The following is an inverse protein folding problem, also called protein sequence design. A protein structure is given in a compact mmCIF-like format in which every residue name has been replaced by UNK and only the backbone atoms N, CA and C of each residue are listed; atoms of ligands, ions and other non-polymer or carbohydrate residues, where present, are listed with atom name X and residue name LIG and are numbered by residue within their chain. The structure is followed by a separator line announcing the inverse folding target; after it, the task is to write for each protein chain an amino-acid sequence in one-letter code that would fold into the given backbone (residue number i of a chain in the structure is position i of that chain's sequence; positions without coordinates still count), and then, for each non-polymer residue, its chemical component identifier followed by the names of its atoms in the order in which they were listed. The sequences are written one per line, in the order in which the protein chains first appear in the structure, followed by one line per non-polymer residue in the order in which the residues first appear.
data_IF_863643806554
#
_entry.id   IF_863643806554
#
_cell.length_a   1.000
_cell.length_b   1.000
_cell.length_c   1.000
_cell.angle_alpha   90.00
_cell.angle_beta   90.00
_cell.angle_gamma   90.00
#
_symmetry.space_group_name_H-M   'P 1'
#
loop_
_entity.id
_entity.type
_entity.pdbx_description
1 polymer ?
#
# COMPACT_ATOMS: atom_id res chain seq x y z
N UNK A 1 -27.53 -29.99 2.71
CA UNK A 1 -26.75 -31.02 3.93
C UNK A 1 -25.83 -29.86 4.88
N UNK A 2 -26.61 -29.64 6.23
CA UNK A 2 -25.95 -29.04 6.32
C UNK A 2 -24.37 -28.67 7.51
N UNK A 3 -24.06 -27.72 7.76
CA UNK A 3 -22.54 -27.51 8.08
C UNK A 3 -23.10 -27.00 10.20
N UNK A 4 -22.47 -27.89 10.75
CA UNK A 4 -22.36 -27.81 12.13
C UNK A 4 -21.22 -27.10 12.59
N UNK A 5 -21.78 -25.88 13.49
CA UNK A 5 -21.19 -24.95 13.93
C UNK A 5 -20.61 -25.64 15.10
N UNK A 6 -19.60 -25.54 15.99
CA UNK A 6 -18.61 -26.01 17.44
C UNK A 6 -18.46 -24.87 17.70
N UNK A 7 -19.37 -24.24 18.81
CA UNK A 7 -19.13 -23.39 19.86
C UNK A 7 -18.60 -23.93 20.98
N UNK A 8 -17.21 -23.78 21.34
CA UNK A 8 -16.93 -24.36 22.54
C UNK A 8 -16.62 -23.44 23.69
N UNK A 9 -17.42 -23.92 24.71
CA UNK A 9 -17.88 -22.89 26.09
C UNK A 9 -16.50 -23.64 27.01
N UNK A 10 -15.63 -22.87 27.60
CA UNK A 10 -14.47 -22.96 28.40
C UNK A 10 -15.47 -23.13 29.54
N UNK A 11 -15.56 -24.54 30.32
CA UNK A 11 -15.98 -23.85 31.74
C UNK A 11 -15.02 -24.15 32.89
N UNK A 12 -14.71 -22.93 33.77
CA UNK A 12 -13.66 -23.24 34.77
C UNK A 12 -14.24 -24.32 35.56
N UNK A 13 -13.63 -25.20 35.87
CA UNK A 13 -13.92 -25.35 37.95
C UNK A 13 -12.56 -25.44 38.55
N UNK A 14 -13.01 -25.02 39.84
CA UNK A 14 -11.60 -24.78 40.52
C UNK A 14 -11.89 -26.44 41.25
N UNK A 15 -10.99 -26.70 41.29
CA UNK A 15 -10.50 -27.46 42.27
C UNK A 15 -9.32 -27.61 43.53
N UNK A 16 -8.85 -27.16 44.59
CA UNK A 16 -7.96 -27.11 45.76
C UNK A 16 -7.55 -28.64 45.88
N UNK A 17 -6.57 -29.15 45.53
CA UNK A 17 -5.51 -29.80 46.33
C UNK A 17 -4.14 -29.64 46.34
N UNK A 18 -3.75 -29.42 47.35
CA UNK A 18 -1.86 -29.04 47.45
C UNK A 18 -1.37 -31.09 47.39
N UNK A 19 -0.10 -30.18 46.20
CA UNK A 19 0.73 -31.37 46.38
C UNK A 19 1.87 -30.47 46.31
N UNK A 20 3.38 -30.27 46.58
CA UNK A 20 4.30 -29.81 46.37
C UNK A 20 5.13 -30.65 45.27
N UNK A 21 5.47 -30.25 44.08
CA UNK A 21 6.53 -30.47 43.31
C UNK A 21 7.08 -29.36 42.11
N UNK A 22 8.40 -29.57 42.28
CA UNK A 22 9.40 -28.67 41.35
C UNK A 22 8.69 -27.93 40.34
N UNK A 23 8.93 -26.18 40.22
CA UNK A 23 8.66 -25.48 39.80
C UNK A 23 9.41 -25.81 38.13
N UNK A 24 8.68 -26.25 37.40
CA UNK A 24 9.66 -26.32 36.10
C UNK A 24 8.59 -24.89 35.17
N UNK A 25 9.43 -24.06 34.85
CA UNK A 25 9.17 -22.89 34.57
C UNK A 25 9.16 -22.65 33.11
N UNK A 26 7.61 -23.22 32.90
CA UNK A 26 7.03 -22.76 31.05
C UNK A 26 6.74 -21.58 31.25
N UNK A 27 7.34 -20.67 30.29
CA UNK A 27 6.85 -19.49 29.82
C UNK A 27 5.95 -19.67 29.32
N UNK A 28 4.66 -19.60 29.70
CA UNK A 28 3.65 -19.16 29.04
C UNK A 28 4.01 -17.66 28.09
N UNK A 29 4.15 -17.78 26.66
CA UNK A 29 4.18 -16.62 25.91
C UNK A 29 2.63 -16.11 25.90
N UNK A 30 2.52 -14.92 26.22
CA UNK A 30 1.31 -14.13 26.17
C UNK A 30 1.28 -13.54 24.95
N UNK A 31 0.36 -13.93 23.86
CA UNK A 31 0.48 -13.59 22.74
C UNK A 31 -0.89 -12.63 22.84
N UNK A 32 -0.05 -11.42 22.52
CA UNK A 32 -0.86 -9.86 21.92
C UNK A 32 -1.24 -10.08 20.59
N UNK A 33 -2.92 -10.01 20.88
CA UNK A 33 -3.55 -10.20 19.57
C UNK A 33 -3.65 -8.45 19.07
N UNK A 34 -2.90 -8.81 17.57
CA UNK A 34 -2.86 -6.87 16.88
C UNK A 34 -3.92 -6.69 16.71
N UNK A 35 -4.43 -5.48 16.49
CA UNK A 35 -5.65 -4.91 16.49
C UNK A 35 -5.00 -4.32 14.82
N UNK A 36 -5.81 -5.04 14.06
CA UNK A 36 -5.73 -5.52 12.52
C UNK A 36 -7.56 -5.15 12.07
N UNK A 37 -7.56 -4.09 11.34
CA UNK A 37 -8.77 -3.95 10.29
C UNK A 37 -8.48 -3.52 8.72
N UNK A 38 -9.57 -3.37 8.27
CA UNK A 38 -9.98 -3.30 6.87
C UNK A 38 -10.84 -2.42 6.41
N UNK A 39 -10.54 -1.00 6.02
CA UNK A 39 -11.66 -0.43 5.56
C UNK A 39 -11.45 -0.02 3.96
N UNK A 40 -12.57 -0.17 3.75
CA UNK A 40 -13.23 -0.23 1.84
C UNK A 40 -13.79 1.35 1.60
N UNK A 41 -13.62 1.95 0.66
CA UNK A 41 -14.05 2.60 0.30
C UNK A 41 -13.92 3.19 -1.29
N UNK A 42 -15.27 3.48 -2.03
CA UNK A 42 -15.16 4.55 -3.36
C UNK A 42 -14.34 6.11 -3.01
N UNK A 43 -13.39 6.39 -3.87
CA UNK A 43 -13.06 7.90 -3.50
C UNK A 43 -12.90 8.35 -4.95
N UNK A 44 -13.21 7.73 -5.87
CA UNK A 44 -12.97 8.41 -7.34
C UNK A 44 -14.28 7.29 -8.24
N UNK A 45 -14.41 7.86 -9.33
CA UNK A 45 -15.59 7.29 -10.00
C UNK A 45 -14.72 5.91 -10.32
N UNK A 46 -15.14 5.00 -10.32
CA UNK A 46 -14.92 3.52 -10.95
C UNK A 46 -13.73 2.97 -9.60
N UNK A 47 -13.50 4.22 -9.21
CA UNK A 47 -11.92 3.75 -7.98
C UNK A 47 -12.21 3.59 -6.49
N UNK A 48 -11.53 2.44 -6.16
CA UNK A 48 -11.87 2.48 -4.44
C UNK A 48 -10.27 1.93 -3.83
N UNK A 49 -10.31 1.67 -2.41
CA UNK A 49 -9.23 1.40 -1.64
C UNK A 49 -9.55 0.41 -1.08
N UNK A 50 -8.71 -0.47 -0.55
CA UNK A 50 -8.79 -1.73 0.37
C UNK A 50 -7.48 -0.91 0.83
N UNK A 51 -8.08 -0.16 2.17
CA UNK A 51 -6.52 -0.07 3.34
C UNK A 51 -6.67 -1.26 4.68
N UNK A 52 -5.28 -1.60 4.55
CA UNK A 52 -5.26 -2.57 5.94
C UNK A 52 -4.45 -1.58 6.79
N UNK A 53 -5.60 -1.40 8.02
CA UNK A 53 -5.51 -0.76 8.87
C UNK A 53 -4.43 -1.42 10.45
N UNK A 54 -3.11 -1.18 10.50
CA UNK A 54 -2.42 -1.87 11.15
C UNK A 54 -2.09 -0.93 12.52
N UNK A 55 -3.08 -0.80 13.58
CA UNK A 55 -3.13 0.28 14.59
C UNK A 55 -2.09 0.03 15.51
N UNK A 56 -1.54 -1.00 15.72
CA UNK A 56 -0.12 -1.57 16.88
C UNK A 56 0.70 -1.72 16.67
N UNK A 57 1.16 -1.28 14.53
CA UNK A 57 2.63 -1.50 14.21
C UNK A 57 3.55 -0.28 15.20
N UNK A 58 4.31 -0.79 16.22
CA UNK A 58 4.92 0.33 16.63
C UNK A 58 5.99 0.51 16.06
N UNK A 59 6.76 -0.51 15.06
CA UNK A 59 8.15 -0.34 13.80
C UNK A 59 8.03 -0.68 12.79
N UNK A 60 8.58 0.17 12.38
CA UNK A 60 8.38 0.27 10.48
C UNK A 60 9.99 -0.27 10.12
N UNK A 61 10.58 -1.56 9.49
CA UNK A 61 11.57 -2.11 9.31
C UNK A 61 12.88 -1.96 10.73
N UNK A 62 14.04 -2.29 11.05
CA UNK A 62 14.60 -2.20 12.25
C UNK A 62 14.71 -0.94 12.68
N UNK A 63 14.83 0.17 11.92
CA UNK A 63 15.02 1.69 12.02
C UNK A 63 13.71 2.78 12.62
N UNK A 64 12.49 2.64 12.13
CA UNK A 64 11.82 3.50 12.53
C UNK A 64 10.51 2.93 13.23
N UNK A 65 10.62 3.92 14.43
CA UNK A 65 9.91 3.63 15.37
C UNK A 65 8.23 4.57 14.97
N UNK A 66 7.18 4.00 15.06
CA UNK A 66 6.13 4.06 14.81
C UNK A 66 5.38 4.75 16.14
N UNK A 67 4.42 6.00 15.75
CA UNK A 67 3.97 6.45 17.27
C UNK A 67 2.44 6.05 17.13
N UNK A 68 1.91 6.32 15.87
CA UNK A 68 0.76 6.10 15.10
C UNK A 68 0.32 4.70 14.35
N UNK A 69 0.66 3.91 14.72
CA UNK A 69 1.05 2.73 13.66
C UNK A 69 0.87 3.36 12.03
N UNK A 70 0.23 2.53 11.35
CA UNK A 70 0.89 2.23 9.79
C UNK A 70 -0.84 1.47 8.78
N UNK A 71 -1.00 2.20 7.48
CA UNK A 71 -1.77 1.00 6.55
C UNK A 71 -0.68 0.67 5.87
N UNK A 72 -1.80 -0.29 4.85
CA UNK A 72 -1.28 -0.96 3.40
C UNK A 72 -2.45 -0.80 2.57
N UNK A 73 -2.33 0.13 2.22
CA UNK A 73 -3.03 0.45 0.59
C UNK A 73 -3.16 0.26 -0.98
N UNK A 74 -3.57 -0.61 -0.88
CA UNK A 74 -4.30 -1.43 -2.21
C UNK A 74 -5.72 -0.91 -3.11
N UNK A 75 -5.59 -0.62 -4.69
CA UNK A 75 -6.36 0.27 -5.31
C UNK A 75 -7.38 -0.39 -6.16
N UNK A 76 -8.45 -0.63 -6.18
CA UNK A 76 -9.11 -1.13 -7.14
C UNK A 76 -9.83 0.12 -8.14
N UNK A 77 -9.46 -0.62 -9.57
CA UNK A 77 -10.24 0.62 -11.16
C UNK A 77 -11.03 -0.36 -11.80
N UNK A 78 -12.07 0.08 -11.56
CA UNK A 78 -12.93 -0.98 -13.15
C UNK A 78 -13.33 -0.01 -13.77
N UNK A 79 -12.05 -0.80 -15.04
CA UNK A 79 -12.84 -0.16 -16.77
C UNK A 79 -13.82 -1.06 -17.61
N UNK A 80 -13.45 -1.02 -18.69
CA UNK A 80 -13.89 -2.15 -18.81
C UNK A 80 -13.29 -3.50 -18.49
N UNK A 81 -11.86 -3.40 -18.58
CA UNK A 81 -11.53 -4.40 -17.47
C UNK A 81 -10.63 -3.90 -16.47
N UNK A 82 -10.41 -4.78 -15.17
CA UNK A 82 -10.02 -4.36 -14.06
C UNK A 82 -8.60 -4.50 -13.53
N UNK A 83 -8.16 -3.65 -12.94
CA UNK A 83 -6.85 -3.62 -12.58
C UNK A 83 -7.01 -3.46 -10.64
N UNK A 84 -6.01 -4.50 -10.66
CA UNK A 84 -5.78 -4.23 -9.01
C UNK A 84 -4.11 -3.36 -8.40
N UNK A 85 -3.83 -2.49 -8.20
CA UNK A 85 -2.77 -1.71 -8.19
C UNK A 85 -2.62 -1.81 -6.52
N UNK A 86 -1.38 -2.23 -6.80
CA UNK A 86 -0.69 -3.37 -5.41
C UNK A 86 -1.86 -4.33 -4.26
N UNK A 87 -0.68 -4.88 -3.40
CA UNK A 87 -1.71 -5.79 -2.33
C UNK A 87 -1.47 -5.14 -0.96
N UNK A 88 -1.06 -5.90 -0.67
CA UNK A 88 -1.06 -5.64 1.15
C UNK A 88 0.14 -6.48 1.71
N UNK A 89 0.25 -6.19 3.49
CA UNK A 89 1.29 -7.03 3.93
C UNK A 89 0.81 -8.60 4.14
N UNK A 90 1.55 -9.35 4.15
CA UNK A 90 1.18 -10.88 4.51
C UNK A 90 0.41 -11.20 5.58
N UNK A 91 0.44 -10.37 6.58
CA UNK A 91 -0.65 -10.55 7.88
C UNK A 91 -1.89 -10.16 7.54
N UNK A 92 -2.00 -9.33 6.90
CA UNK A 92 -3.69 -9.05 6.58
C UNK A 92 -4.03 -10.22 5.26
N UNK A 93 -3.73 -10.83 4.76
CA UNK A 93 -4.03 -11.72 3.89
C UNK A 93 -5.14 -12.66 4.16
N UNK A 94 -6.18 -13.01 5.21
CA UNK A 94 -7.30 -13.07 5.38
C UNK A 94 -8.42 -11.53 5.44
N UNK A 95 -8.33 -10.76 5.57
CA UNK A 95 -9.29 -9.61 5.89
C UNK A 95 -8.72 -8.83 4.74
N UNK A 96 -7.73 -8.83 4.12
CA UNK A 96 -7.47 -8.28 2.68
C UNK A 96 -8.52 -9.00 1.50
N UNK A 97 -8.36 -10.26 1.55
CA UNK A 97 -8.87 -11.27 0.46
C UNK A 97 -10.29 -11.42 0.98
N UNK A 98 -10.76 -11.13 2.22
CA UNK A 98 -12.52 -11.06 2.25
C UNK A 98 -12.81 -10.15 2.38
N UNK A 99 -12.24 -8.60 1.73
CA UNK A 99 -12.64 -7.70 1.76
C UNK A 99 -12.62 -7.39 0.01
N UNK A 100 -11.63 -8.18 -0.64
CA UNK A 100 -11.54 -8.23 -2.11
C UNK A 100 -12.94 -8.97 -2.82
N UNK A 101 -12.47 -10.19 -2.26
CA UNK A 101 -14.29 -10.89 -2.84
C UNK A 101 -15.20 -10.22 -2.65
N UNK A 102 -15.61 -9.60 -1.83
CA UNK A 102 -16.85 -8.50 -2.00
C UNK A 102 -16.77 -7.59 -2.72
N UNK A 103 -16.05 -6.97 -3.44
CA UNK A 103 -16.37 -6.25 -3.96
C UNK A 103 -15.65 -6.23 -5.58
N UNK A 104 -14.89 -7.59 -6.05
CA UNK A 104 -14.84 -8.23 -7.30
C UNK A 104 -14.85 -9.83 -7.15
N UNK A 105 -15.06 -9.92 -8.04
CA UNK A 105 -15.00 -11.47 -8.70
C UNK A 105 -13.00 -11.42 -9.13
N UNK A 106 -12.68 -12.28 -8.44
CA UNK A 106 -11.15 -12.58 -8.61
C UNK A 106 -10.71 -13.27 -10.47
N UNK A 107 -12.11 -14.07 -10.81
CA UNK A 107 -11.65 -14.31 -11.95
C UNK A 107 -11.93 -13.36 -13.18
N UNK A 108 -12.32 -12.60 -13.06
CA UNK A 108 -12.27 -10.80 -13.36
C UNK A 108 -11.49 -9.92 -13.59
N UNK A 109 -10.19 -10.32 -12.52
CA UNK A 109 -9.31 -9.24 -12.04
C UNK A 109 -8.22 -9.58 -13.83
N UNK A 110 -8.15 -8.37 -14.65
CA UNK A 110 -7.02 -8.74 -16.16
C UNK A 110 -5.79 -8.19 -15.46
N UNK A 111 -5.46 -7.23 -14.41
CA UNK A 111 -4.36 -6.76 -14.14
C UNK A 111 -4.19 -6.45 -12.73
N UNK A 112 -2.56 -6.62 -12.85
CA UNK A 112 -2.10 -6.46 -11.45
C UNK A 112 -0.93 -5.20 -11.52
N UNK A 113 -0.96 -4.24 -11.02
CA UNK A 113 -0.10 -2.68 -11.28
C UNK A 113 0.69 -2.79 -9.93
N UNK A 114 2.14 -3.32 -9.93
CA UNK A 114 2.71 -3.26 -9.02
C UNK A 114 3.64 -2.09 -9.28
N UNK A 115 3.25 -1.59 -8.36
CA UNK A 115 4.06 -0.04 -8.02
C UNK A 115 5.35 -0.12 -7.57
N UNK A 116 5.83 -0.93 -6.25
CA UNK A 116 6.90 -1.22 -5.76
C UNK A 116 6.52 -2.59 -5.11
N UNK A 117 7.71 -3.50 -4.88
CA UNK A 117 8.18 -4.46 -4.68
C UNK A 117 8.12 -4.80 -3.27
N UNK A 118 8.45 -4.00 -2.25
CA UNK A 118 8.43 -3.92 -1.45
C UNK A 118 7.33 -5.36 -0.34
N UNK A 119 7.77 -6.19 0.76
CA UNK A 119 6.54 -7.00 0.52
C UNK A 119 5.39 -7.26 0.99
N UNK A 120 5.78 -5.34 2.01
CA UNK A 120 4.18 -4.36 2.86
C UNK A 120 2.92 -3.95 1.69
N UNK A 121 3.53 -4.36 0.48
CA UNK A 121 2.75 -3.64 -0.72
C UNK A 121 2.39 -4.87 -1.59
N UNK A 122 3.52 -5.86 -2.02
CA UNK A 122 3.74 -6.53 -2.65
C UNK A 122 3.37 -8.63 -2.09
N UNK A 123 3.22 -8.55 -0.94
CA UNK A 123 3.12 -9.83 0.07
C UNK A 123 2.09 -10.64 -0.43
N UNK A 124 0.81 -10.46 -0.91
CA UNK A 124 0.25 -10.97 -1.42
C UNK A 124 0.23 -11.33 -2.75
N UNK A 125 0.39 -11.00 -3.84
CA UNK A 125 0.79 -11.01 -4.79
C UNK A 125 0.51 -12.70 -5.45
N UNK A 126 1.56 -13.67 -5.02
CA UNK A 126 1.66 -15.25 -5.24
C UNK A 126 0.26 -15.67 -4.96
N UNK A 127 -0.57 -15.43 -3.40
CA UNK A 127 -2.12 -16.25 -2.98
C UNK A 127 -2.84 -15.51 -4.50
N UNK A 128 -2.76 -14.09 -4.77
CA UNK A 128 -4.03 -13.61 -5.89
C UNK A 128 -3.77 -14.13 -6.96
N UNK A 129 -2.38 -14.73 -7.24
CA UNK A 129 -2.40 -15.25 -8.41
C UNK A 129 -2.95 -16.68 -8.78
N UNK A 130 -2.18 -17.23 -7.37
CA UNK A 130 -2.56 -18.97 -7.31
C UNK A 130 -4.06 -18.33 -7.54
N UNK A 131 -5.56 -18.12 -7.01
CA UNK A 131 -6.73 -17.47 -7.48
C UNK A 131 -7.18 -17.22 -8.99
N UNK A 132 -6.29 -16.73 -9.29
CA UNK A 132 -6.71 -15.96 -10.85
C UNK A 132 -4.80 -15.93 -11.58
N UNK A 133 -4.69 -17.04 -12.00
CA UNK A 133 -3.27 -17.21 -13.24
C UNK A 133 -3.24 -16.61 -14.05
N UNK A 134 -4.38 -16.10 -14.83
CA UNK A 134 -4.55 -15.36 -15.56
C UNK A 134 -4.24 -13.57 -15.66
N UNK A 135 -4.05 -12.98 -14.29
CA UNK A 135 -4.19 -11.94 -13.99
C UNK A 135 -2.18 -11.49 -15.21
N UNK A 136 -2.59 -10.57 -15.64
CA UNK A 136 -1.42 -10.04 -16.27
C UNK A 136 -0.09 -9.12 -15.35
N UNK A 137 0.13 -9.01 -14.37
CA UNK A 137 0.97 -8.14 -13.44
C UNK A 137 2.09 -7.50 -14.08
N UNK A 138 1.99 -5.98 -14.00
CA UNK A 138 2.02 -4.73 -14.73
C UNK A 138 3.43 -3.90 -14.00
N UNK A 139 4.48 -3.75 -14.44
CA UNK A 139 5.13 -3.28 -13.47
C UNK A 139 6.42 -2.90 -14.31
N UNK A 140 7.77 -1.94 -13.53
CA UNK A 140 8.74 -2.10 -13.72
C UNK A 140 9.47 -3.46 -14.30
N UNK A 141 10.53 -3.18 -15.18
CA UNK A 141 11.44 -4.36 -15.66
C UNK A 141 12.32 -5.03 -14.35
N UNK A 142 12.31 -4.15 -13.55
CA UNK A 142 13.08 -4.06 -12.16
C UNK A 142 12.03 -5.14 -11.01
N UNK A 143 10.69 -4.13 -11.11
CA UNK A 143 9.71 -4.81 -10.18
C UNK A 143 9.37 -6.66 -10.67
N UNK A 144 9.15 -6.58 -12.19
CA UNK A 144 9.29 -7.93 -12.52
C UNK A 144 9.62 -9.03 -12.11
N UNK A 145 10.98 -8.62 -12.39
CA UNK A 145 12.42 -9.56 -11.82
C UNK A 145 12.23 -9.59 -10.17
N UNK A 146 12.17 -8.69 -9.18
CA UNK A 146 12.00 -8.75 -7.94
C UNK A 146 10.49 -9.64 -7.19
N UNK A 147 9.58 -9.87 -8.17
CA UNK A 147 8.39 -10.71 -8.03
C UNK A 147 8.99 -11.86 -8.19
N UNK A 148 9.44 -12.55 -9.22
CA UNK A 148 9.65 -13.73 -9.86
C UNK A 148 11.08 -14.63 -9.00
N UNK A 149 11.71 -13.22 -8.15
CA UNK A 149 12.16 -14.04 -6.88
C UNK A 149 12.14 -13.98 -5.45
N UNK A 150 10.80 -13.44 -5.48
CA UNK A 150 9.90 -13.37 -4.35
C UNK A 150 8.84 -14.58 -4.32
N UNK A 151 8.39 -14.85 -5.39
CA UNK A 151 7.00 -16.02 -5.55
C UNK A 151 7.23 -17.82 -6.24
N UNK A 152 7.88 -17.03 -6.89
CA UNK A 152 9.24 -18.91 -7.29
C UNK A 152 7.63 -19.32 -8.10
N UNK A 153 6.52 -18.66 -8.57
CA UNK A 153 5.89 -19.30 -9.58
C UNK A 153 5.64 -18.30 -10.88
N UNK A 154 5.66 -19.08 -12.10
CA UNK A 154 5.27 -18.37 -13.40
C UNK A 154 3.93 -17.72 -13.36
N UNK A 155 3.85 -16.41 -14.10
CA UNK A 155 2.85 -15.58 -14.33
C UNK A 155 3.02 -14.96 -15.55
N UNK A 156 1.84 -14.32 -15.94
CA UNK A 156 1.98 -13.53 -17.54
C UNK A 156 2.52 -11.85 -16.90
N UNK A 157 3.03 -11.18 -17.61
CA UNK A 157 3.65 -10.08 -17.04
C UNK A 157 3.60 -9.33 -18.67
N UNK A 158 3.54 -7.74 -18.03
CA UNK A 158 3.89 -6.93 -18.92
C UNK A 158 4.74 -5.66 -17.94
N UNK A 159 5.68 -5.72 -19.22
CA UNK A 159 7.14 -4.40 -18.66
C UNK A 159 6.47 -3.20 -18.83
N UNK A 160 6.61 -2.08 -18.28
CA UNK A 160 6.43 -0.82 -18.72
C UNK A 160 7.28 0.32 -18.09
N UNK A 161 7.41 1.23 -18.59
CA UNK A 161 8.21 2.64 -18.46
C UNK A 161 7.51 3.61 -18.60
N UNK A 162 8.40 5.11 -18.37
CA UNK A 162 7.57 6.09 -18.41
C UNK A 162 7.22 6.87 -19.81
N UNK A 163 5.82 7.28 -19.28
CA UNK A 163 5.21 7.49 -20.81
C UNK A 163 4.54 6.72 -21.45
N UNK A 164 4.78 5.31 -20.93
CA UNK A 164 3.72 4.12 -21.50
C UNK A 164 2.54 4.22 -20.89
N UNK A 165 1.11 3.79 -21.97
CA UNK A 165 0.03 3.65 -21.08
C UNK A 165 -0.72 2.22 -21.21
N UNK A 166 -1.63 2.08 -20.12
CA UNK A 166 -2.53 0.85 -20.33
C UNK A 166 -4.00 1.13 -20.15
N UNK A 167 -4.61 1.14 -21.22
CA UNK A 167 -6.01 1.07 -21.18
C UNK A 167 -7.16 0.16 -20.93
N UNK A 168 -7.37 0.56 -19.79
CA UNK A 168 -8.59 -0.04 -19.16
C UNK A 168 -9.87 -0.01 -20.03
N UNK A 169 -9.95 0.91 -20.65
CA UNK A 169 -11.36 1.16 -21.50
C UNK A 169 -12.50 2.31 -20.49
N UNK A 170 -13.29 1.79 -20.63
CA UNK A 170 -14.59 3.20 -20.58
C UNK A 170 -15.23 2.38 -19.88
N UNK A 171 -15.65 2.18 -18.27
CA UNK A 171 -16.56 1.70 -17.54
C UNK A 171 -18.12 1.87 -18.29
N UNK A 172 -18.67 0.34 -18.35
CA UNK A 172 -19.89 0.46 -18.71
C UNK A 172 -21.18 0.66 -18.41
N UNK A 173 -21.01 1.40 -17.12
CA UNK A 173 -21.94 2.31 -15.84
C UNK A 173 -21.60 3.77 -16.14
N UNK A 174 -20.60 4.02 -15.42
CA UNK A 174 -20.44 5.17 -15.63
C UNK A 174 -19.80 6.10 -16.45
N UNK A 175 -19.42 5.05 -17.78
CA UNK A 175 -18.86 5.84 -18.98
C UNK A 175 -17.55 6.27 -18.49
N UNK A 176 -16.82 6.27 -17.66
CA UNK A 176 -15.60 6.91 -17.32
C UNK A 176 -14.60 6.07 -17.96
N UNK A 177 -13.63 6.48 -18.90
CA UNK A 177 -12.70 6.01 -19.64
C UNK A 177 -11.47 5.79 -19.22
N UNK A 178 -11.05 4.79 -18.51
CA UNK A 178 -9.76 4.94 -17.39
C UNK A 178 -8.32 4.31 -18.05
N UNK A 179 -7.29 5.60 -18.36
CA UNK A 179 -6.19 5.26 -19.23
C UNK A 179 -5.36 5.63 -18.29
N UNK A 180 -4.19 4.88 -17.90
CA UNK A 180 -3.42 4.27 -16.76
C UNK A 180 -2.29 4.75 -17.64
N UNK A 181 -1.30 6.06 -17.32
CA UNK A 181 -0.13 6.49 -17.53
C UNK A 181 0.85 5.99 -16.76
N UNK A 182 2.16 5.57 -17.29
CA UNK A 182 2.92 4.79 -16.30
C UNK A 182 4.33 6.35 -15.98
N UNK A 183 4.77 6.68 -15.01
CA UNK A 183 5.46 7.78 -14.44
C UNK A 183 6.87 6.80 -13.97
N UNK A 184 7.88 6.60 -14.42
CA UNK A 184 9.13 6.19 -13.45
C UNK A 184 9.66 7.04 -12.61
N UNK A 185 9.83 6.29 -11.25
CA UNK A 185 9.98 6.95 -10.34
C UNK A 185 10.91 6.35 -9.31
N UNK A 186 12.31 6.03 -9.90
CA UNK A 186 13.23 5.10 -9.53
C UNK A 186 14.16 5.46 -8.00
N UNK A 187 14.39 4.92 -6.86
CA UNK A 187 14.67 5.36 -5.75
C UNK A 187 13.39 6.46 -5.10
N UNK A 188 11.98 6.11 -5.36
CA UNK A 188 11.19 6.56 -4.06
C UNK A 188 10.35 5.62 -3.82
N UNK A 189 11.07 4.77 -2.50
CA UNK A 189 12.11 4.90 -2.29
C UNK A 189 13.48 3.51 -2.91
N UNK A 190 12.76 2.63 -3.61
CA UNK A 190 13.61 1.09 -4.73
C UNK A 190 13.56 1.75 -5.69
N UNK A 191 14.77 1.46 -6.53
CA UNK A 191 14.74 1.50 -7.57
C UNK A 191 13.64 0.78 -8.89
N UNK A 192 12.78 -0.01 -8.38
CA UNK A 192 11.98 -0.60 -8.77
C UNK A 192 10.58 0.40 -9.22
N UNK A 193 10.23 1.52 -8.51
CA UNK A 193 9.48 2.22 -8.23
C UNK A 193 8.50 2.57 -9.80
N UNK A 194 7.49 2.85 -9.70
CA UNK A 194 6.97 3.40 -11.03
C UNK A 194 5.61 3.88 -10.33
N UNK A 195 4.72 5.03 -10.86
CA UNK A 195 3.70 5.99 -10.23
C UNK A 195 2.76 5.19 -11.72
N UNK A 196 1.61 5.14 -11.38
CA UNK A 196 0.16 4.89 -12.15
C UNK A 196 -0.50 6.41 -11.99
N UNK A 197 -0.74 6.66 -13.00
CA UNK A 197 -1.74 8.35 -13.18
C UNK A 197 -2.51 7.68 -13.99
N UNK A 198 -4.37 7.85 -13.56
CA UNK A 198 -5.33 7.35 -14.42
C UNK A 198 -5.98 8.80 -15.07
N UNK A 199 -5.75 8.95 -16.24
CA UNK A 199 -6.53 10.37 -17.14
C UNK A 199 -8.42 9.99 -16.36
N UNK A 200 -8.62 9.22 -16.30
CA UNK A 200 -10.46 9.22 -16.01
C UNK A 200 -10.67 9.88 -14.73
N UNK A 201 -9.90 9.31 -13.66
CA UNK A 201 -10.43 10.28 -12.56
C UNK A 201 -8.92 11.56 -12.14
N UNK A 202 -8.10 11.20 -13.07
CA UNK A 202 -6.88 12.61 -12.45
C UNK A 202 -6.51 12.27 -10.87
N UNK A 203 -6.23 10.58 -10.50
CA UNK A 203 -5.67 10.12 -9.38
C UNK A 203 -4.21 9.97 -9.77
N UNK A 204 -3.18 9.89 -9.06
CA UNK A 204 -1.98 9.45 -9.11
C UNK A 204 -1.52 8.35 -8.08
N UNK A 205 -1.08 7.22 -8.05
CA UNK A 205 -1.12 6.34 -7.40
C UNK A 205 0.71 6.08 -7.83
N UNK A 206 1.44 6.61 -5.93
CA UNK A 206 2.67 7.05 -5.73
C UNK A 206 3.21 5.67 -5.08
N UNK A 207 2.58 4.56 -4.28
CA UNK A 207 2.57 3.78 -3.28
C UNK A 207 3.69 4.44 -2.44
N UNK A 208 4.83 4.45 -2.03
CA UNK A 208 5.32 4.83 -0.83
C UNK A 208 5.90 6.43 -0.99
N UNK A 209 5.70 7.06 -2.15
CA UNK A 209 6.23 8.66 -2.44
C UNK A 209 4.58 9.54 -2.35
N UNK A 210 5.33 10.40 -1.33
CA UNK A 210 4.27 11.29 -0.69
C UNK A 210 3.18 10.32 0.42
N UNK A 211 3.60 9.25 1.11
CA UNK A 211 2.93 8.94 2.13
C UNK A 211 3.80 9.07 3.74
N UNK A 212 2.66 8.21 4.57
CA UNK A 212 3.09 8.87 5.95
C UNK A 212 2.94 7.15 6.68
N UNK A 213 3.27 7.02 7.72
CA UNK A 213 2.91 6.10 8.96
C UNK A 213 1.94 6.54 9.73
N UNK A 214 1.16 6.66 9.62
CA UNK A 214 -0.26 7.01 10.17
C UNK A 214 -1.53 5.97 10.05
N UNK A 215 -1.63 5.38 10.86
CA UNK A 215 -2.86 4.95 10.85
C UNK A 215 -4.02 5.40 11.43
N UNK A 216 -5.55 5.99 11.19
CA UNK A 216 -6.59 6.55 11.39
C UNK A 216 -7.90 6.11 10.57
N UNK A 217 -8.93 6.27 10.98
CA UNK A 217 -10.21 6.39 10.27
C UNK A 217 -10.56 7.08 9.13
N UNK A 218 -9.70 8.14 9.10
CA UNK A 218 -9.93 9.35 8.37
C UNK A 218 -9.02 8.59 6.80
N UNK A 219 -9.96 8.68 6.07
CA UNK A 219 -9.61 8.06 4.71
C UNK A 219 -8.92 9.06 3.99
N UNK A 220 -8.96 10.68 3.98
CA UNK A 220 -8.31 11.63 3.52
C UNK A 220 -7.72 12.98 4.67
N UNK A 221 -6.62 13.23 3.72
CA UNK A 221 -5.74 14.57 4.56
C UNK A 221 -6.83 15.80 5.12
N UNK A 222 -7.66 15.61 6.12
CA UNK A 222 -8.49 16.27 6.36
C UNK A 222 -7.89 17.14 7.71
N UNK A 223 -7.47 16.77 8.26
CA UNK A 223 -6.51 17.73 9.14
C UNK A 223 -4.68 17.49 9.12
N UNK A 224 -4.31 18.65 8.00
CA UNK A 224 -2.90 19.09 7.72
C UNK A 224 -1.78 19.05 9.23
N UNK A 225 -2.37 19.63 10.12
CA UNK A 225 -1.71 20.00 11.49
C UNK A 225 -1.52 18.50 11.85
N UNK A 226 -2.50 17.36 12.03
CA UNK A 226 -2.15 16.51 12.79
C UNK A 226 -1.53 15.53 11.93
N UNK A 227 -1.52 14.90 10.59
CA UNK A 227 -0.44 14.39 10.31
C UNK A 227 1.21 14.97 9.48
N UNK A 228 1.27 16.11 9.79
CA UNK A 228 2.39 16.88 9.57
C UNK A 228 3.36 16.44 9.91
N UNK A 229 4.12 16.23 11.13
CA UNK A 229 4.89 16.03 11.78
C UNK A 229 5.35 14.19 11.28
N UNK A 230 4.47 13.16 11.29
CA UNK A 230 4.13 12.12 10.61
C UNK A 230 4.77 11.82 9.40
N UNK A 231 4.50 13.43 8.35
CA UNK A 231 4.93 12.92 7.34
C UNK A 231 5.78 13.50 6.87
N UNK A 232 6.42 14.74 7.35
CA UNK A 232 7.71 15.45 7.58
C UNK A 232 8.21 13.93 7.91
N UNK A 233 8.39 13.43 9.22
CA UNK A 233 9.21 11.96 9.16
C UNK A 233 9.50 10.78 8.50
N UNK A 234 8.65 10.41 7.92
CA UNK A 234 8.15 9.73 6.70
C UNK A 234 9.13 10.26 5.83
N UNK A 235 8.94 10.84 5.02
CA UNK A 235 9.80 12.28 3.99
C UNK A 235 11.13 11.84 4.91
N UNK A 236 11.44 12.39 5.41
CA UNK A 236 13.26 12.39 6.41
C UNK A 236 14.00 10.94 6.01
N UNK A 237 12.95 10.40 6.47
CA UNK A 237 13.53 8.68 6.68
C UNK A 237 13.89 7.90 5.39
N UNK A 238 12.53 8.04 4.29
CA UNK A 238 12.64 7.24 3.20
C UNK A 238 12.86 7.94 2.02
N UNK A 239 12.27 9.36 1.84
CA UNK A 239 12.21 10.22 0.67
C UNK A 239 13.85 11.36 0.64
N UNK A 240 13.64 11.85 1.69
CA UNK A 240 15.03 12.53 1.54
C UNK A 240 16.26 12.49 1.33
N UNK A 241 17.29 11.02 1.25
CA UNK A 241 18.01 10.48 0.75
C UNK A 241 17.94 10.69 -0.67
N UNK A 242 16.71 10.20 -1.09
CA UNK A 242 16.99 10.37 -2.62
C UNK A 242 16.29 11.62 -2.99
N UNK A 243 16.31 12.92 -2.82
CA UNK A 243 15.82 14.24 -2.90
C UNK A 243 15.84 14.52 -4.33
N UNK A 244 17.10 13.96 -4.53
CA UNK A 244 17.31 14.39 -6.57
C UNK A 244 16.16 13.50 -7.34
N UNK A 245 16.14 12.70 -6.90
CA UNK A 245 14.32 11.70 -7.54
C UNK A 245 13.76 11.85 -7.20
N UNK A 246 12.89 12.66 -5.70
CA UNK A 246 11.93 13.29 -5.80
C UNK A 246 11.94 14.29 -6.70
N UNK A 247 12.98 15.69 -6.56
CA UNK A 247 12.88 16.54 -7.47
C UNK A 247 12.56 16.12 -9.10
N UNK A 248 13.19 14.83 -9.56
CA UNK A 248 12.69 14.90 -10.47
C UNK A 248 11.70 13.60 -10.91
N UNK A 249 10.75 13.37 -10.17
CA UNK A 249 9.81 12.80 -10.12
C UNK A 249 8.42 14.06 -10.11
N UNK A 250 8.38 15.28 -9.04
CA UNK A 250 7.67 16.18 -9.35
C UNK A 250 7.86 16.76 -10.45
N UNK A 251 9.07 17.19 -11.08
CA UNK A 251 9.11 17.44 -12.19
C UNK A 251 8.37 16.69 -13.51
N UNK A 252 7.95 15.36 -13.18
CA UNK A 252 7.15 14.78 -14.39
C UNK A 252 5.63 14.62 -14.06
N UNK A 253 5.37 14.60 -12.29
CA UNK A 253 3.79 15.11 -12.09
C UNK A 253 3.14 16.31 -11.98
N UNK A 254 4.39 17.35 -12.30
CA UNK A 254 3.91 18.76 -13.00
C UNK A 254 3.45 18.72 -14.50
N UNK A 255 3.99 17.90 -15.17
CA UNK A 255 3.72 17.29 -16.47
C UNK A 255 1.98 17.14 -16.62
N UNK A 256 1.34 16.31 -15.64
CA UNK A 256 0.01 16.05 -15.73
C UNK A 256 -0.91 16.64 -15.96
N UNK A 257 -1.95 16.26 -16.70
CA UNK A 257 -3.23 17.88 -16.91
C UNK A 257 -4.01 18.45 -15.98
N UNK A 258 -3.88 17.58 -14.59
CA UNK A 258 -4.38 17.46 -13.41
C UNK A 258 -4.28 16.77 -12.27
N UNK A 259 -4.13 17.27 -11.12
CA UNK A 259 -3.90 16.06 -10.19
C UNK A 259 -4.54 16.81 -9.41
N UNK A 260 -6.03 15.78 -8.97
CA UNK A 260 -7.14 15.57 -7.91
C UNK A 260 -6.24 15.18 -6.81
N UNK A 261 -6.16 13.69 -6.85
CA UNK A 261 -5.72 12.24 -5.60
C UNK A 261 -4.88 12.22 -5.65
N UNK A 262 -3.52 12.03 -5.03
CA UNK A 262 -2.48 11.46 -4.64
C UNK A 262 -2.71 9.98 -3.59
N UNK A 263 -3.08 8.92 -4.51
CA UNK A 263 -3.15 7.87 -3.85
C UNK A 263 -1.70 6.73 -3.48
N UNK A 264 -1.83 7.40 -2.30
CA UNK A 264 -0.42 6.68 -1.28
C UNK A 264 -0.54 5.36 -0.97
N UNK A 265 0.50 4.26 -0.74
CA UNK A 265 0.56 3.43 -0.19
C UNK A 265 0.36 3.43 1.41
N UNK A 266 0.78 4.17 1.96
CA UNK A 266 0.85 4.42 3.44
C UNK A 266 0.14 5.37 3.72
N UNK A 267 -1.10 5.85 4.94
CA UNK A 267 -1.81 6.29 5.79
C UNK A 267 -2.74 6.73 5.04
N UNK A 268 -3.30 8.06 4.93
CA UNK A 268 -4.33 8.90 4.16
C UNK A 268 -4.28 9.13 3.23
N UNK A 269 -5.03 9.02 2.15
CA UNK A 269 -5.10 9.46 0.47
C UNK A 269 -4.98 11.07 0.77
N UNK A 270 -4.31 11.63 -0.03
CA UNK A 270 -4.14 13.31 0.08
C UNK A 270 -5.29 13.32 -1.26
N UNK A 271 -6.38 14.30 -0.86
CA UNK A 271 -6.89 14.79 -1.89
C UNK A 271 -7.07 16.27 -1.26
N UNK A 272 -7.11 16.87 0.05
CA UNK A 272 -7.66 17.94 0.28
C UNK A 272 -6.33 19.03 0.46
N UNK A 273 -5.48 18.47 0.45
CA UNK A 273 -3.92 19.50 0.28
C UNK A 273 -3.06 19.37 -0.56
N UNK A 274 -3.50 18.08 -1.78
CA UNK A 274 -2.52 17.63 -2.80
C UNK A 274 -1.38 18.81 -3.18
N UNK A 275 -1.68 20.13 -3.51
CA UNK A 275 -0.54 20.74 -3.80
C UNK A 275 0.39 21.56 -2.62
N UNK A 276 -0.12 21.61 -1.35
CA UNK A 276 0.30 21.69 -0.42
C UNK A 276 2.15 20.53 -0.14
N UNK A 277 0.91 19.18 0.33
CA UNK A 277 1.98 18.48 0.25
C UNK A 277 3.33 18.05 -0.75
N UNK A 278 2.97 18.20 -2.07
CA UNK A 278 3.52 18.36 -3.27
C UNK A 278 4.78 19.66 -3.32
N UNK A 279 4.56 20.34 -2.48
CA UNK A 279 5.35 21.59 -2.21
C UNK A 279 6.19 21.67 -1.23
N UNK A 280 5.63 20.81 0.13
CA UNK A 280 6.39 20.45 1.08
C UNK A 280 7.84 19.29 0.88
N UNK A 281 7.30 18.31 0.28
CA UNK A 281 7.62 17.55 -0.88
C UNK A 281 9.29 18.42 -1.98
N UNK A 282 8.78 19.37 -2.38
CA UNK A 282 9.67 20.37 -3.22
C UNK A 282 11.14 20.85 -2.40
N UNK A 283 10.18 21.25 -1.24
CA UNK A 283 11.04 22.34 -0.34
C UNK A 283 12.03 21.58 0.28
N UNK A 284 11.45 20.52 0.65
CA UNK A 284 12.40 19.61 1.60
C UNK A 284 13.45 19.16 1.13
N UNK A 285 13.21 18.61 -0.45
CA UNK A 285 14.36 18.52 -1.47
C UNK A 285 14.93 19.38 -2.05
N UNK A 286 15.12 20.63 -2.02
CA UNK A 286 15.62 21.47 -3.02
C UNK A 286 16.89 22.14 -1.78
N UNK A 287 16.03 21.84 -0.80
CA UNK A 287 16.57 22.41 0.83
C UNK A 287 18.13 21.24 0.86
N UNK A 288 17.85 19.81 0.68
CA UNK A 288 18.91 18.72 1.26
C UNK A 288 19.69 18.67 -0.35
N UNK A 289 19.51 19.22 -1.44
CA UNK A 289 20.03 18.64 -2.61
C UNK A 289 21.04 20.03 -2.72
N UNK A 290 20.81 21.46 -1.98
CA UNK A 290 22.09 22.23 -2.09
C UNK A 290 22.81 22.31 -0.82
N UNK A 291 23.02 21.54 0.25
CA UNK A 291 23.77 21.53 1.30
C UNK A 291 24.12 19.80 1.37
N UNK A 292 25.70 20.06 1.74
CA UNK A 292 26.44 18.63 1.75
C UNK A 292 26.34 18.11 3.35
N UNK A 293 25.11 17.88 3.52
CA UNK A 293 24.99 17.62 5.41
C UNK A 293 24.89 16.02 4.67
N UNK A 294 25.39 15.56 4.93
CA UNK A 294 25.56 13.61 5.36
C UNK A 294 24.76 13.86 6.80
N UNK A 295 23.44 13.14 6.59
CA UNK A 295 22.95 12.43 7.91
C UNK A 295 23.84 11.44 7.91
N UNK A 296 24.63 10.85 9.31
CA UNK A 296 25.21 9.66 9.45
C UNK A 296 23.51 9.39 10.50
N UNK A 297 22.99 8.36 9.91
CA UNK A 297 22.48 7.62 10.43
C UNK A 297 23.39 6.33 11.16
N UNK A 298 23.38 6.18 12.59
CA UNK A 298 24.07 5.44 13.01
C UNK A 298 23.12 5.02 14.03
#
# INVERSE_FOLDING_TARGET
RGFILYTTKVIIQKNHSMITSAKTSTSEMIKVEQKLSVQYKIFADDSSAIRSLDWDRSRFDIEFGLRNGTTYNSFIIKGQKLAIIDTSHAKFEKLWFEQLLREVNPEEIDYLITSHTEPDHSGLIGNLLTLNPQIIVVGSKLALKFIEDQIHIPFKSLEVKSGQYLDLGANPTSGVNHNIEFISAPNLHWPDTIFSYDHGTNVLYTCDAFGLHYCSDEFFDNDQKEIYEDFRFYYDCLMGPNARSVLQAIKRIDKLPRLKTIAVGHGPLLHNQVNFWKEKYSEWSSNKSKGNEFVSVC
#
